data_IF_135464985825
#
_entry.id   IF_135464985825
#
_cell.length_a   1.000
_cell.length_b   1.000
_cell.length_c   1.000
_cell.angle_alpha   90.00
_cell.angle_beta   90.00
_cell.angle_gamma   90.00
#
_symmetry.space_group_name_H-M   'P 1'
#
loop_
_entity.id
_entity.type
_entity.pdbx_description
1 polymer ?
#
# COMPACT_ATOMS: atom_id res chain seq x y z
N UNK A 1 1.08 -32.20 0.63
CA UNK A 1 0.99 -31.42 -0.38
C UNK A 1 0.93 -29.97 -0.04
N UNK A 2 -0.21 -29.87 0.88
CA UNK A 2 -0.68 -28.31 1.46
C UNK A 2 0.18 -27.95 1.84
N UNK A 3 1.96 -28.41 2.34
CA UNK A 3 2.53 -26.62 2.78
C UNK A 3 3.26 -26.16 1.97
N UNK A 4 3.73 -26.83 0.75
CA UNK A 4 4.57 -25.88 -0.39
C UNK A 4 3.89 -24.87 -0.76
N UNK A 5 1.74 -25.15 -1.13
CA UNK A 5 1.58 -24.42 -1.83
C UNK A 5 1.40 -23.27 -0.38
N UNK A 6 1.55 -23.40 0.41
CA UNK A 6 0.90 -21.82 1.40
C UNK A 6 2.17 -20.95 1.31
N UNK A 7 3.27 -21.74 1.18
CA UNK A 7 4.65 -20.99 1.12
C UNK A 7 5.11 -20.75 0.06
N UNK A 8 4.35 -20.77 -1.73
CA UNK A 8 4.54 -19.95 -2.84
C UNK A 8 3.60 -18.94 -2.11
N UNK A 9 2.77 -18.58 -1.89
CA UNK A 9 1.70 -17.65 -1.60
C UNK A 9 2.14 -16.54 -0.53
N UNK A 10 2.53 -17.26 0.55
CA UNK A 10 3.51 -15.99 1.08
C UNK A 10 4.46 -15.48 0.46
N UNK A 11 5.53 -15.70 -0.47
CA UNK A 11 6.92 -15.48 -0.73
C UNK A 11 5.98 -14.08 -1.60
N UNK A 12 4.88 -14.96 -2.65
CA UNK A 12 4.38 -13.90 -3.46
C UNK A 12 3.94 -12.63 -2.77
N UNK A 13 3.18 -12.36 -1.92
CA UNK A 13 2.92 -11.44 -1.06
C UNK A 13 3.64 -10.43 -0.14
N UNK A 14 5.16 -11.38 -0.38
CA UNK A 14 6.29 -10.48 0.54
C UNK A 14 6.66 -10.01 -0.77
N UNK A 15 6.97 -10.22 -1.96
CA UNK A 15 7.74 -9.83 -2.96
C UNK A 15 6.75 -8.67 -3.87
N UNK A 16 5.36 -8.99 -3.74
CA UNK A 16 4.42 -7.41 -4.28
C UNK A 16 4.12 -6.57 -3.64
N UNK A 17 4.18 -6.33 -2.15
CA UNK A 17 3.84 -5.81 -0.51
C UNK A 17 5.35 -5.39 -0.46
N UNK A 18 6.82 -5.91 -0.67
CA UNK A 18 7.88 -5.23 -0.52
C UNK A 18 8.27 -3.97 -1.94
N UNK A 19 7.72 -4.35 -3.38
CA UNK A 19 7.76 -3.85 -4.23
C UNK A 19 7.05 -2.54 -4.19
N UNK A 20 5.56 -2.73 -3.29
CA UNK A 20 4.82 -1.40 -3.42
C UNK A 20 5.64 -0.45 -2.15
N UNK A 21 6.59 -1.10 -1.27
CA UNK A 21 6.50 -0.12 -0.53
C UNK A 21 8.15 0.64 -0.71
N UNK A 22 9.16 -0.34 -1.63
CA UNK A 22 10.16 0.24 -2.21
C UNK A 22 9.33 1.65 -3.06
N UNK A 23 8.76 0.90 -4.20
CA UNK A 23 8.20 2.15 -5.00
C UNK A 23 7.39 3.33 -4.19
N UNK A 24 6.69 2.72 -3.39
CA UNK A 24 6.24 3.99 -2.38
C UNK A 24 7.21 5.25 -1.66
N UNK A 25 8.16 4.57 -1.32
CA UNK A 25 9.31 5.19 -0.25
C UNK A 25 9.95 5.75 -1.41
N UNK A 26 10.50 5.52 -2.48
CA UNK A 26 11.65 6.36 -3.51
C UNK A 26 10.59 7.28 -3.88
N UNK A 27 9.16 6.93 -4.45
CA UNK A 27 8.44 8.08 -5.08
C UNK A 27 8.37 9.36 -4.08
N UNK A 28 8.26 9.38 -2.75
CA UNK A 28 8.33 10.53 -2.34
C UNK A 28 9.62 10.69 -1.41
N UNK A 29 10.87 10.10 -1.44
CA UNK A 29 12.00 10.68 -1.21
C UNK A 29 12.43 11.05 -1.72
N UNK A 30 12.47 10.65 -3.61
CA UNK A 30 12.77 11.46 -4.87
C UNK A 30 11.80 13.15 -5.46
N UNK A 31 12.60 13.44 -6.29
CA UNK A 31 11.99 14.74 -6.76
C UNK A 31 11.64 13.98 -8.36
N UNK A 32 11.22 15.08 -9.59
CA UNK A 32 10.81 15.04 -10.50
C UNK A 32 9.43 13.94 -10.55
N UNK A 33 8.43 14.88 -9.76
CA UNK A 33 7.06 14.60 -9.83
C UNK A 33 6.25 15.15 -11.29
N UNK A 34 7.06 16.26 -11.44
CA UNK A 34 6.40 16.87 -12.90
C UNK A 34 7.54 17.68 -13.47
N UNK A 35 7.59 17.92 -14.77
CA UNK A 35 8.32 18.64 -15.48
C UNK A 35 8.77 20.26 -14.63
N UNK A 36 8.00 20.61 -13.68
CA UNK A 36 7.94 21.34 -13.33
C UNK A 36 8.56 21.58 -11.52
N UNK A 37 7.89 20.35 -10.68
CA UNK A 37 8.38 20.11 -10.15
C UNK A 37 9.73 19.13 -9.83
N UNK A 38 10.40 19.45 -10.19
CA UNK A 38 12.37 18.49 -10.10
C UNK A 38 12.51 18.13 -8.65
N UNK A 39 12.05 18.65 -7.40
CA UNK A 39 12.57 18.43 -6.17
C UNK A 39 11.47 17.86 -5.68
N UNK A 40 11.45 17.14 -4.61
CA UNK A 40 10.69 16.21 -2.92
C UNK A 40 9.50 16.80 -3.34
N UNK A 41 8.15 16.71 -2.92
CA UNK A 41 7.21 17.67 -2.84
C UNK A 41 7.50 18.20 -1.61
N UNK A 42 8.17 17.90 -0.61
CA UNK A 42 8.04 18.28 0.66
C UNK A 42 9.16 19.52 0.58
N UNK A 43 10.11 19.46 -0.42
CA UNK A 43 10.73 20.77 -0.77
C UNK A 43 10.07 21.74 -1.38
N UNK A 44 9.31 21.44 -2.42
CA UNK A 44 8.46 22.09 -3.05
C UNK A 44 7.43 22.85 -2.39
N UNK A 45 6.96 22.28 -1.52
CA UNK A 45 6.13 22.83 -0.65
C UNK A 45 7.30 23.86 0.55
N UNK A 46 8.26 23.58 0.84
CA UNK A 46 8.90 24.58 1.44
C UNK A 46 9.25 26.00 1.09
N UNK A 47 9.18 25.93 -0.65
CA UNK A 47 9.47 26.56 -1.41
C UNK A 47 8.21 27.78 -1.70
N UNK A 48 7.43 26.82 -1.88
CA UNK A 48 6.24 27.27 -2.92
C UNK A 48 4.97 28.03 -1.41
N UNK A 49 4.77 27.27 -0.56
CA UNK A 49 3.92 27.30 0.85
C UNK A 49 2.28 26.64 0.40
N UNK A 50 2.55 25.87 -1.11
CA UNK A 50 1.48 25.49 -1.33
C UNK A 50 0.40 23.97 -0.49
N UNK A 51 -0.34 24.30 0.21
CA UNK A 51 -0.82 23.38 1.26
C UNK A 51 -1.30 22.15 0.38
N UNK A 52 -1.43 22.02 -0.39
CA UNK A 52 -1.98 20.26 -1.29
C UNK A 52 -0.68 19.53 -1.90
N UNK A 53 0.82 19.81 -1.93
CA UNK A 53 2.06 19.25 -1.54
C UNK A 53 2.48 18.37 0.08
N UNK A 54 1.67 19.42 0.49
CA UNK A 54 1.80 18.41 2.11
C UNK A 54 0.94 17.41 2.10
N UNK A 55 -0.46 17.46 1.68
CA UNK A 55 -1.45 16.76 1.70
C UNK A 55 -1.56 15.91 1.31
N UNK A 56 -0.39 15.62 -0.03
CA UNK A 56 -0.21 14.59 -0.73
C UNK A 56 0.94 13.34 -0.02
N UNK A 57 2.35 14.21 0.30
CA UNK A 57 2.76 13.52 1.29
C UNK A 57 2.30 13.01 2.39
N UNK A 58 1.23 13.50 3.10
CA UNK A 58 1.12 12.83 4.32
C UNK A 58 -0.20 11.81 3.89
N UNK A 59 -0.69 11.85 3.13
CA UNK A 59 -1.69 10.47 1.97
C UNK A 59 -0.35 9.25 1.84
N UNK A 60 0.63 9.86 1.51
CA UNK A 60 1.64 8.80 0.81
C UNK A 60 2.37 8.39 1.80
N UNK A 61 2.45 8.71 3.16
CA UNK A 61 2.96 8.28 4.46
C UNK A 61 2.32 7.42 4.96
N UNK A 62 1.01 7.98 4.98
CA UNK A 62 -0.16 7.06 5.80
C UNK A 62 -0.50 5.76 4.84
N UNK A 63 -0.33 5.91 3.32
CA UNK A 63 0.23 4.15 2.83
C UNK A 63 1.29 3.37 3.27
N UNK A 64 2.28 3.82 2.80
CA UNK A 64 3.53 3.25 3.47
C UNK A 64 3.36 2.72 4.55
N UNK A 65 3.11 3.50 5.89
CA UNK A 65 2.19 3.15 7.25
C UNK A 65 1.70 1.68 7.54
N UNK A 66 0.30 2.09 6.23
CA UNK A 66 -0.14 0.76 6.80
C UNK A 66 0.11 -0.43 5.94
N UNK A 67 1.00 -0.49 4.39
CA UNK A 67 1.81 -1.38 4.17
C UNK A 67 3.00 -1.59 4.67
N UNK A 68 3.82 -0.87 5.77
CA UNK A 68 4.69 -1.35 6.57
C UNK A 68 3.76 -2.38 7.70
N UNK A 69 2.45 -2.32 8.39
CA UNK A 69 1.86 -2.89 9.60
C UNK A 69 1.47 -4.49 8.40
N UNK A 70 1.08 -4.30 7.04
CA UNK A 70 0.69 -5.28 6.28
C UNK A 70 1.89 -6.38 6.11
N UNK A 71 3.01 -5.81 6.06
CA UNK A 71 3.87 -6.31 6.52
C UNK A 71 4.59 -7.24 7.40
N UNK A 72 4.75 -6.27 8.83
CA UNK A 72 4.72 -7.12 9.93
C UNK A 72 3.88 -8.37 10.31
N UNK A 73 2.74 -8.02 9.97
CA UNK A 73 1.66 -9.39 10.12
C UNK A 73 1.96 -10.13 8.81
N UNK A 74 2.62 -9.87 8.25
CA UNK A 74 3.01 -11.34 7.49
C UNK A 74 4.51 -12.05 7.84
N UNK A 75 4.86 -10.94 7.84
CA UNK A 75 6.29 -11.50 9.40
C UNK A 75 6.11 -12.42 10.33
N UNK A 76 4.55 -11.83 11.35
CA UNK A 76 4.16 -12.46 11.78
C UNK A 76 3.63 -14.17 11.87
N UNK A 77 3.02 -14.25 10.52
CA UNK A 77 2.45 -15.16 10.13
C UNK A 77 3.88 -16.32 9.89
N UNK A 78 5.02 -16.14 9.44
CA UNK A 78 6.14 -16.59 9.04
C UNK A 78 6.71 -17.69 10.23
N UNK A 79 6.42 -16.59 11.45
CA UNK A 79 6.68 -17.06 12.76
C UNK A 79 5.68 -17.38 13.59
N UNK A 80 4.56 -18.36 12.68
CA UNK A 80 3.13 -18.47 12.98
C UNK A 80 2.53 -18.39 14.35
N UNK A 81 2.85 -17.24 14.74
CA UNK A 81 2.27 -15.77 15.80
C UNK A 81 1.08 -15.06 15.11
N UNK A 82 0.24 -15.20 13.69
CA UNK A 82 -0.32 -14.32 13.27
C UNK A 82 -1.65 -15.06 12.33
N UNK A 83 -1.99 -16.25 13.22
CA UNK A 83 -2.64 -17.15 12.90
C UNK A 83 -4.20 -15.73 13.15
N UNK A 84 -5.23 -15.77 12.21
CA UNK A 84 -6.51 -15.23 12.34
C UNK A 84 -6.36 -13.65 11.72
N UNK A 85 -4.88 -12.78 11.51
CA UNK A 85 -4.98 -11.58 10.90
C UNK A 85 -4.66 -11.15 9.84
N UNK A 86 -4.98 -12.23 8.42
CA UNK A 86 -4.65 -12.31 7.35
C UNK A 86 -5.75 -11.39 6.56
N UNK A 87 -6.70 -11.50 6.98
CA UNK A 87 -7.50 -10.35 6.50
C UNK A 87 -7.34 -9.04 6.82
N UNK A 88 -6.86 -8.96 7.97
CA UNK A 88 -6.46 -7.25 8.62
C UNK A 88 -5.05 -6.93 7.62
N UNK A 89 -3.89 -7.59 7.04
CA UNK A 89 -2.86 -7.20 6.40
C UNK A 89 -3.64 -7.00 4.77
N UNK A 90 -4.67 -8.04 4.85
CA UNK A 90 -5.48 -7.70 3.53
C UNK A 90 -6.04 -6.21 3.42
N UNK A 91 -7.03 -5.52 4.07
CA UNK A 91 -7.40 -4.79 3.99
C UNK A 91 -6.28 -3.60 4.10
N UNK A 92 -5.39 -3.76 4.83
CA UNK A 92 -4.40 -2.71 5.09
C UNK A 92 -3.52 -2.00 3.62
N UNK A 93 -3.22 -3.43 2.93
CA UNK A 93 -2.95 -3.49 1.57
C UNK A 93 -3.77 -2.25 0.96
N UNK A 94 -4.95 -2.99 0.38
CA UNK A 94 -6.04 -2.24 -0.18
C UNK A 94 -5.93 -0.94 -0.21
N UNK A 95 -6.29 -0.68 1.31
CA UNK A 95 -6.75 1.04 1.30
C UNK A 95 -5.18 1.49 1.02
N UNK A 96 -4.11 1.37 1.78
CA UNK A 96 -2.44 1.78 1.08
C UNK A 96 -2.89 2.03 -0.38
N UNK A 97 -3.42 1.43 -1.22
CA UNK A 97 -3.74 1.56 -2.80
C UNK A 97 -4.31 2.71 -3.06
N UNK A 98 -5.56 2.73 -2.31
CA UNK A 98 -6.82 3.64 -2.40
C UNK A 98 -6.39 4.78 -1.98
N UNK A 99 -5.52 5.14 -0.93
CA UNK A 99 -4.87 6.36 -0.48
C UNK A 99 -3.40 6.82 -1.52
N UNK A 100 -2.72 6.09 -2.37
CA UNK A 100 -1.93 6.24 -2.90
C UNK A 100 -2.59 6.72 -4.03
N UNK A 101 -3.58 6.04 -5.03
CA UNK A 101 -4.66 6.63 -5.96
C UNK A 101 -5.62 8.07 -5.54
N UNK A 102 -6.03 7.93 -4.42
CA UNK A 102 -6.37 9.62 -4.38
C UNK A 102 -5.32 10.53 -3.87
N UNK A 103 -4.38 10.01 -3.44
CA UNK A 103 -2.70 11.52 -3.50
C UNK A 103 -2.43 11.55 -4.88
N UNK A 104 -2.68 10.66 -5.68
CA UNK A 104 -2.41 10.67 -7.26
C UNK A 104 -2.98 11.77 -7.81
N UNK A 105 -4.56 11.41 -7.65
CA UNK A 105 -5.82 12.21 -8.05
C UNK A 105 -5.23 13.91 -7.67
N UNK A 106 -5.20 14.21 -6.36
CA UNK A 106 -5.15 15.57 -5.74
C UNK A 106 -4.00 15.91 -6.52
N UNK A 107 -2.82 15.30 -6.98
CA UNK A 107 -1.16 15.94 -7.65
C UNK A 107 -2.32 15.87 -9.29
N UNK A 108 -2.72 15.06 -9.74
CA UNK A 108 -3.30 15.23 -11.03
C UNK A 108 -4.01 16.36 -11.31
N UNK A 109 -4.77 16.71 -10.42
CA UNK A 109 -5.94 18.00 -10.23
C UNK A 109 -5.50 19.06 -10.11
N UNK A 110 -4.38 19.32 -9.61
CA UNK A 110 -3.62 20.76 -9.03
C UNK A 110 -2.52 20.38 -10.52
N UNK A 111 -1.88 19.94 -11.11
CA UNK A 111 -0.75 19.63 -12.02
C UNK A 111 -1.70 19.11 -13.40
N UNK A 112 -2.80 19.95 -13.82
CA UNK A 112 -3.60 19.30 -15.35
C UNK A 112 -2.09 19.26 -16.38
N UNK A 113 -2.80 18.00 -17.31
CA UNK A 113 -1.73 17.33 -18.18
C UNK A 113 -1.99 18.54 -19.28
N UNK A 114 -2.34 19.93 -19.44
CA UNK A 114 -2.20 20.92 -20.23
C UNK A 114 -0.80 21.89 -19.96
N UNK A 115 -0.66 21.74 -18.09
CA UNK A 115 0.51 22.52 -17.62
C UNK A 115 1.50 21.94 -17.63
N UNK A 116 1.29 20.80 -17.16
CA UNK A 116 2.72 20.01 -17.09
C UNK A 116 2.67 18.41 -17.13
N UNK A 117 4.04 17.66 -17.98
CA UNK A 117 4.26 16.61 -18.09
C UNK A 117 4.30 15.31 -16.51
N UNK A 118 3.74 14.40 -16.34
CA UNK A 118 4.16 13.66 -15.14
C UNK A 118 5.47 12.90 -15.21
N UNK A 119 6.26 13.25 -14.01
CA UNK A 119 7.87 13.06 -13.98
C UNK A 119 7.79 11.26 -13.40
N UNK A 120 9.08 10.93 -13.30
CA UNK A 120 9.60 9.97 -12.61
C UNK A 120 8.83 9.07 -11.36
N UNK A 121 8.76 10.14 -10.34
CA UNK A 121 8.37 9.82 -8.79
C UNK A 121 6.58 9.61 -8.69
N UNK A 122 6.29 10.19 -9.93
CA UNK A 122 4.56 9.88 -9.81
C UNK A 122 4.57 8.62 -10.49
N UNK A 123 5.22 8.47 -11.84
CA UNK A 123 4.66 7.08 -12.10
C UNK A 123 5.25 5.82 -11.39
N UNK A 124 6.31 5.96 -10.53
CA UNK A 124 6.76 5.22 -9.45
C UNK A 124 5.76 5.12 -8.67
N UNK A 125 4.77 5.70 -7.76
CA UNK A 125 3.77 5.80 -6.81
C UNK A 125 2.65 5.34 -7.39
N UNK A 126 2.36 5.49 -9.05
CA UNK A 126 1.58 4.60 -9.97
C UNK A 126 1.62 2.67 -9.86
N UNK A 127 2.62 2.60 -10.24
CA UNK A 127 3.37 1.95 -10.23
C UNK A 127 3.54 0.84 -8.74
N UNK A 128 3.40 1.72 -7.51
CA UNK A 128 3.28 1.07 -6.44
C UNK A 128 2.16 0.62 -6.10
N UNK A 129 0.52 1.20 -6.53
CA UNK A 129 -0.75 0.72 -6.52
C UNK A 129 -1.10 -0.57 -7.06
N UNK A 130 -0.20 -1.17 -7.97
CA UNK A 130 -0.92 -2.36 -8.32
C UNK A 130 -0.32 -3.52 -7.95
N UNK A 131 0.84 -3.57 -7.04
CA UNK A 131 1.21 -4.76 -5.93
C UNK A 131 0.60 -4.66 -4.66
N UNK A 132 0.30 -3.53 -4.19
CA UNK A 132 -0.74 -3.34 -3.29
C UNK A 132 -1.69 -3.98 -3.19
N UNK A 133 -2.28 -3.62 -4.52
CA UNK A 133 -3.64 -4.13 -5.06
C UNK A 133 -3.51 -6.20 -4.86
N UNK A 134 -2.58 -6.23 -5.36
CA UNK A 134 -2.31 -7.74 -5.85
C UNK A 134 -1.99 -8.19 -4.04
N UNK A 135 -0.99 -7.96 -3.70
CA UNK A 135 -0.86 -8.16 -2.31
C UNK A 135 -1.94 -8.12 -0.96
N UNK A 136 -2.95 -7.56 -1.43
CA UNK A 136 -4.04 -7.40 -0.84
C UNK A 136 -5.27 -8.29 -1.03
N UNK A 137 -5.44 -8.55 -2.70
CA UNK A 137 -5.96 -9.70 -2.95
C UNK A 137 -5.46 -11.29 -2.65
N UNK A 138 -4.14 -11.59 -2.41
CA UNK A 138 -3.52 -12.57 -2.24
C UNK A 138 -3.80 -12.55 -0.86
N UNK A 139 -3.65 -11.67 -0.27
CA UNK A 139 -3.85 -12.23 1.51
C UNK A 139 -5.31 -12.50 1.58
N UNK A 140 -6.36 -11.97 1.31
CA UNK A 140 -7.47 -12.40 1.10
C UNK A 140 -7.70 -14.38 0.96
N UNK A 141 -7.22 -14.24 -0.51
CA UNK A 141 -7.18 -15.83 -0.73
C UNK A 141 -6.23 -16.58 -0.02
N UNK A 142 -5.64 -16.14 0.85
CA UNK A 142 -5.12 -16.95 1.78
C UNK A 142 -5.75 -17.89 2.65
N UNK A 143 -7.17 -17.52 3.00
CA UNK A 143 -8.52 -18.25 3.35
C UNK A 143 -8.11 -18.89 4.79
N UNK A 144 -7.90 -17.92 6.16
CA UNK A 144 -7.81 -19.45 7.52
C UNK A 144 -9.38 -19.03 7.49
N UNK A 145 -9.21 -20.68 8.03
CA UNK A 145 -10.27 -21.69 7.76
C UNK A 145 -10.41 -21.29 9.69
N UNK A 146 -9.52 -20.80 10.40
CA UNK A 146 -9.58 -20.51 11.75
C UNK A 146 -10.56 -19.28 11.90
N UNK A 147 -10.61 -18.39 10.94
CA UNK A 147 -11.39 -17.16 11.50
C UNK A 147 -12.86 -17.50 10.92
N UNK A 148 -12.92 -18.00 9.72
CA UNK A 148 -13.94 -18.17 9.65
C UNK A 148 -15.24 -19.42 11.01
N UNK A 149 -14.22 -20.22 11.39
CA UNK A 149 -14.79 -21.03 12.43
C UNK A 149 -14.60 -20.28 13.81
N UNK A 150 -13.93 -19.04 14.26
CA UNK A 150 -14.23 -19.02 15.23
C UNK A 150 -15.45 -17.68 15.25
N UNK A 151 -15.70 -16.96 13.90
CA UNK A 151 -17.20 -16.43 13.66
C UNK A 151 -18.21 -17.06 13.49
N UNK A 152 -17.98 -18.59 13.30
CA UNK A 152 -19.07 -19.60 13.41
C UNK A 152 -19.60 -20.18 14.50
N UNK A 153 -18.33 -20.30 15.86
CA UNK A 153 -18.57 -19.95 17.25
C UNK A 153 -19.25 -19.10 18.17
N UNK A 154 -19.28 -17.98 17.39
CA UNK A 154 -20.08 -16.89 18.16
C UNK A 154 -21.18 -16.25 17.29
N UNK A 155 -21.59 -17.12 16.42
CA UNK A 155 -23.16 -17.25 15.92
C UNK A 155 -23.99 -18.41 16.17
N UNK A 156 -23.02 -19.42 17.08
CA UNK A 156 -24.09 -20.95 17.71
C UNK A 156 -24.12 -20.81 18.43
N UNK A 157 -23.56 -19.56 19.49
CA UNK A 157 -23.24 -19.06 20.90
C UNK A 157 -24.43 -18.08 20.91
N UNK A 158 -25.11 -17.88 19.96
CA UNK A 158 -26.43 -16.49 19.88
C UNK A 158 -27.52 -17.77 19.71
N UNK A 159 -27.46 -18.34 19.45
CA UNK A 159 -29.10 -19.32 19.34
C UNK A 159 -28.85 -20.60 20.88
#
# INVERSE_FOLDING_TARGET
MQTEDRLGHLLIIAATLFASLVFAIVSVATGGWSNRIQTSLLQFYQASGLLWAVGCVVLIILGIICLSLSAIILFARFFNHGKGRAILGGVLSIFSACVFIVSLGIFMGQETPQLATYGFSFALLWCAVIPAIIAGIVFFLLKDTDFLNSAMKYSAAAQ
#
